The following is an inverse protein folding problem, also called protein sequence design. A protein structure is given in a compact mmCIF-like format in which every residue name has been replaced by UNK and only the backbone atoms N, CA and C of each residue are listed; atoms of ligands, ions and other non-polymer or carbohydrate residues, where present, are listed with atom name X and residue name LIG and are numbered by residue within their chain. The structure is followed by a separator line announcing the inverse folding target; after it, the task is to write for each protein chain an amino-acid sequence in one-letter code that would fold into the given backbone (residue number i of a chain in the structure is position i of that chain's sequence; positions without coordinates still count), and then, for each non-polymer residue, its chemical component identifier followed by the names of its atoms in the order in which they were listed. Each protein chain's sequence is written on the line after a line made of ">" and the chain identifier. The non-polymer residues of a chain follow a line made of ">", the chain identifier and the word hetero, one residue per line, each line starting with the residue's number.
data_IF_733581221538
#
_entry.id   IF_733581221538
#
_cell.length_a   1.000
_cell.length_b   1.000
_cell.length_c   1.000
_cell.angle_alpha   90.00
_cell.angle_beta   90.00
_cell.angle_gamma   90.00
#
_symmetry.space_group_name_H-M   'P 1'
#
loop_
_entity.id
_entity.type
_entity.pdbx_description
1 polymer ?
#
# COMPACT_ATOMS: atom_id res chain seq x y z
N UNK A 1 -19.74 -13.19 -15.42
CA UNK A 1 -19.43 -14.62 -14.81
C UNK A 1 -20.06 -15.16 -14.58
N UNK A 2 -19.69 -16.47 -14.64
CA UNK A 2 -20.83 -17.47 -14.24
C UNK A 2 -20.06 -18.32 -12.91
N UNK A 3 -20.41 -18.43 -11.71
CA UNK A 3 -19.73 -18.93 -10.35
C UNK A 3 -19.14 -20.04 -10.89
N UNK A 4 -19.30 -21.18 -11.48
CA UNK A 4 -18.40 -22.31 -12.07
C UNK A 4 -16.86 -21.91 -12.52
N UNK A 5 -17.60 -20.43 -13.20
CA UNK A 5 -15.71 -20.01 -13.49
C UNK A 5 -14.81 -19.47 -12.59
N UNK A 6 -15.10 -18.97 -11.26
CA UNK A 6 -14.61 -18.69 -10.00
C UNK A 6 -13.41 -19.39 -9.39
N UNK A 7 -12.43 -19.61 -9.15
CA UNK A 7 -11.71 -19.86 -8.02
C UNK A 7 -12.27 -19.30 -6.37
N UNK A 8 -13.41 -20.54 -6.04
CA UNK A 8 -13.73 -20.28 -4.82
C UNK A 8 -13.40 -20.64 -3.30
N UNK A 9 -12.59 -20.35 -2.85
CA UNK A 9 -11.22 -21.06 -1.63
C UNK A 9 -12.25 -20.71 -0.71
N UNK A 10 -13.51 -21.19 -0.27
CA UNK A 10 -14.43 -21.09 1.03
C UNK A 10 -14.02 -22.31 1.70
N UNK A 11 -14.45 -21.77 2.92
CA UNK A 11 -13.82 -22.69 3.74
C UNK A 11 -14.92 -22.91 5.19
N UNK A 12 -15.16 -23.80 5.90
CA UNK A 12 -16.18 -24.03 6.50
C UNK A 12 -15.88 -23.36 8.13
N UNK A 13 -14.91 -23.93 8.42
CA UNK A 13 -14.07 -24.09 9.66
C UNK A 13 -13.08 -22.41 9.73
N UNK A 14 -13.53 -22.21 11.14
CA UNK A 14 -12.06 -20.68 11.21
C UNK A 14 -11.06 -21.28 11.00
N UNK A 15 -10.04 -20.11 10.37
CA UNK A 15 -8.41 -20.72 11.12
C UNK A 15 -7.94 -20.13 12.21
N UNK A 16 -7.12 -21.36 12.49
CA UNK A 16 -6.75 -21.40 14.21
C UNK A 16 -6.24 -20.33 14.40
N UNK A 17 -5.50 -18.79 13.60
CA UNK A 17 -4.34 -18.22 13.64
C UNK A 17 -5.17 -16.81 13.27
N UNK A 18 -6.24 -16.86 13.36
CA UNK A 18 -7.41 -15.56 12.83
C UNK A 18 -8.02 -15.39 14.31
N UNK A 19 -7.66 -14.45 14.96
CA UNK A 19 -8.55 -13.75 16.30
C UNK A 19 -9.57 -12.88 15.96
N UNK A 20 -9.34 -11.91 15.32
CA UNK A 20 -10.01 -11.51 14.17
C UNK A 20 -11.39 -11.48 13.56
N UNK A 21 -12.75 -11.14 14.18
CA UNK A 21 -14.11 -12.11 13.30
C UNK A 21 -13.68 -11.82 11.58
N UNK A 22 -13.69 -10.05 11.82
CA UNK A 22 -13.23 -9.50 10.43
C UNK A 22 -12.21 -10.73 9.34
N UNK A 23 -11.16 -11.03 9.44
CA UNK A 23 -9.94 -11.44 9.01
C UNK A 23 -10.70 -13.16 8.86
N UNK A 24 -11.33 -13.65 9.96
CA UNK A 24 -11.83 -15.24 10.18
C UNK A 24 -12.95 -15.33 9.01
N UNK A 25 -13.86 -14.19 8.48
CA UNK A 25 -14.73 -14.07 7.31
C UNK A 25 -14.18 -14.10 5.92
N UNK A 26 -12.45 -12.89 6.06
CA UNK A 26 -11.83 -12.89 5.12
C UNK A 26 -11.92 -14.45 4.51
N UNK A 27 -10.93 -14.88 5.63
CA UNK A 27 -10.53 -16.31 4.92
C UNK A 27 -11.79 -17.11 4.72
N UNK A 28 -12.70 -17.12 5.26
CA UNK A 28 -13.70 -18.68 5.30
C UNK A 28 -14.74 -18.21 3.84
N UNK A 29 -14.62 -16.55 3.48
CA UNK A 29 -15.36 -16.23 1.81
C UNK A 29 -14.27 -16.88 1.03
N UNK A 30 -13.20 -16.74 1.07
CA UNK A 30 -12.69 -17.16 0.16
C UNK A 30 -12.14 -15.83 -0.38
N UNK A 31 -11.94 -15.29 0.44
CA UNK A 31 -11.75 -13.38 -0.25
C UNK A 31 -9.63 -13.35 -0.14
N UNK A 32 -9.76 -14.04 1.07
CA UNK A 32 -7.67 -13.98 1.09
C UNK A 32 -7.23 -15.51 1.39
N UNK A 33 -6.23 -15.69 1.13
CA UNK A 33 -5.44 -17.09 1.41
C UNK A 33 -3.89 -16.37 2.33
N UNK A 34 -3.99 -17.11 2.93
CA UNK A 34 -2.75 -16.93 3.84
C UNK A 34 -1.37 -17.73 3.15
N UNK A 35 -0.10 -16.97 3.00
CA UNK A 35 1.01 -17.40 2.41
C UNK A 35 2.14 -17.50 3.12
N UNK A 36 2.27 -16.41 4.61
CA UNK A 36 3.11 -16.76 5.86
C UNK A 36 2.35 -15.59 6.36
N UNK A 37 3.12 -15.61 7.75
CA UNK A 37 1.94 -14.94 8.97
C UNK A 37 2.63 -13.09 8.51
N UNK A 38 1.15 -12.52 8.12
CA UNK A 38 1.08 -11.01 7.55
C UNK A 38 1.05 -11.19 6.30
N UNK A 39 0.95 -12.09 5.37
CA UNK A 39 1.19 -12.05 3.78
C UNK A 39 0.25 -13.12 3.20
N UNK A 40 -0.64 -12.10 2.33
CA UNK A 40 -1.88 -13.05 1.61
C UNK A 40 -2.27 -12.45 0.28
N UNK A 41 -2.36 -14.00 0.19
CA UNK A 41 -2.98 -13.54 -1.59
C UNK A 41 -4.54 -13.31 -1.70
N UNK A 42 -4.32 -11.88 -2.29
CA UNK A 42 -6.19 -11.92 -2.57
C UNK A 42 -6.53 -12.33 -3.88
N UNK A 43 -7.67 -13.19 -3.88
CA UNK A 43 -8.43 -14.22 -4.03
C UNK A 43 -9.40 -13.54 -5.43
N UNK A 44 -9.65 -13.47 -6.26
CA UNK A 44 -10.72 -13.06 -7.13
C UNK A 44 -11.72 -12.13 -6.56
N UNK A 45 -12.70 -12.93 -5.96
CA UNK A 45 -13.49 -12.01 -5.06
C UNK A 45 -12.61 -11.03 -3.99
N UNK A 46 -11.90 -11.19 -3.32
CA UNK A 46 -11.26 -10.70 -2.71
C UNK A 46 -10.92 -9.08 -3.24
N UNK A 47 -9.82 -9.65 -4.33
CA UNK A 47 -9.54 -8.45 -5.39
C UNK A 47 -10.48 -7.41 -5.88
N UNK A 48 -11.82 -8.46 -6.09
CA UNK A 48 -12.82 -7.18 -6.95
C UNK A 48 -13.58 -6.44 -5.73
N UNK A 49 -13.33 -6.62 -4.26
CA UNK A 49 -14.24 -5.93 -2.83
C UNK A 49 -12.93 -5.13 -3.08
N UNK A 50 -11.80 -5.32 -2.64
CA UNK A 50 -10.71 -3.65 -2.98
C UNK A 50 -11.07 -3.18 -3.79
N UNK A 51 -10.86 -3.43 -5.15
CA UNK A 51 -11.12 -2.65 -6.29
C UNK A 51 -12.08 -1.57 -6.21
N UNK A 52 -13.23 -2.31 -5.66
CA UNK A 52 -14.59 -1.56 -5.48
C UNK A 52 -13.98 -0.54 -4.22
N UNK A 53 -13.54 -0.69 -3.14
CA UNK A 53 -12.88 0.19 -2.00
C UNK A 53 -12.27 1.25 -2.80
N UNK A 54 -10.79 0.89 -3.66
CA UNK A 54 -10.09 1.76 -4.09
C UNK A 54 -10.32 2.81 -5.65
N UNK A 55 -12.01 2.71 -5.71
CA UNK A 55 -12.55 3.07 -6.76
C UNK A 55 -13.56 4.17 -5.60
N UNK A 56 -14.07 4.08 -4.54
CA UNK A 56 -14.56 4.96 -3.88
C UNK A 56 -14.23 5.90 -3.41
N UNK A 57 -12.79 5.69 -2.43
CA UNK A 57 -11.59 6.50 -2.35
C UNK A 57 -11.23 7.43 -3.68
N UNK A 58 -10.83 6.99 -4.85
CA UNK A 58 -10.36 7.78 -5.97
C UNK A 58 -11.43 8.24 -6.15
N UNK A 59 -12.87 8.05 -6.53
CA UNK A 59 -13.93 8.88 -6.86
C UNK A 59 -13.73 10.34 -6.09
N UNK A 60 -14.06 9.97 -4.66
CA UNK A 60 -14.25 10.79 -4.09
C UNK A 60 -12.62 12.29 -3.64
N UNK A 61 -11.55 11.31 -3.98
CA UNK A 61 -10.49 12.34 -3.81
C UNK A 61 -10.37 13.17 -5.08
N UNK A 62 -10.75 12.71 -6.48
CA UNK A 62 -10.77 13.19 -7.70
C UNK A 62 -12.07 14.70 -7.63
N UNK A 63 -12.89 13.80 -6.53
CA UNK A 63 -13.66 15.35 -6.47
C UNK A 63 -13.53 16.37 -5.84
N UNK A 64 -12.81 15.70 -4.52
CA UNK A 64 -12.33 17.14 -4.02
C UNK A 64 -10.99 17.81 -4.89
N UNK A 65 -10.30 17.46 -5.84
CA UNK A 65 -9.13 18.18 -7.32
C UNK A 65 -7.81 17.60 -6.41
N UNK A 66 -7.50 16.21 -5.93
CA UNK A 66 -6.52 15.65 -5.85
C UNK A 66 -5.92 15.04 -6.83
N UNK A 67 -5.29 14.71 -7.27
CA UNK A 67 -4.09 14.13 -8.38
C UNK A 67 -3.41 13.13 -8.01
N UNK A 68 -3.99 11.79 -8.43
CA UNK A 68 -3.42 10.47 -8.50
C UNK A 68 -2.09 10.40 -8.82
N UNK A 69 -1.03 9.64 -7.85
CA UNK A 69 0.35 9.83 -8.49
C UNK A 69 0.53 8.28 -8.34
N UNK A 70 1.33 7.50 -9.27
CA UNK A 70 2.04 6.48 -8.45
C UNK A 70 4.05 6.39 -8.33
N UNK A 71 3.36 6.07 -6.71
CA UNK A 71 5.47 6.16 -6.43
C UNK A 71 5.80 4.93 -5.99
N UNK A 72 7.10 4.83 -6.05
CA UNK A 72 7.87 3.72 -5.82
C UNK A 72 7.76 3.03 -4.61
N UNK A 73 7.59 1.85 -4.47
CA UNK A 73 7.45 1.37 -3.15
C UNK A 73 8.76 1.27 -2.68
N UNK A 74 10.00 0.83 -3.71
CA UNK A 74 11.42 0.97 -3.11
C UNK A 74 11.87 2.18 -3.53
N UNK A 75 12.63 2.66 -2.37
CA UNK A 75 13.05 4.29 -2.43
C UNK A 75 14.35 4.21 -1.90
N UNK A 76 15.30 4.94 -2.47
CA UNK A 76 16.58 5.28 -2.13
C UNK A 76 16.55 5.48 -0.18
N UNK A 77 17.50 5.41 0.60
CA UNK A 77 17.49 5.04 1.82
C UNK A 77 18.20 6.57 2.22
N UNK A 78 18.95 7.45 1.10
CA UNK A 78 19.49 8.70 1.25
C UNK A 78 18.24 9.74 1.60
N UNK A 79 17.14 9.58 0.97
CA UNK A 79 15.76 10.66 1.18
C UNK A 79 15.78 10.51 2.77
N UNK A 80 15.54 8.87 3.61
CA UNK A 80 15.59 8.83 4.87
C UNK A 80 16.32 9.43 5.71
N UNK A 81 17.62 9.30 5.36
CA UNK A 81 18.55 9.39 5.92
C UNK A 81 18.91 11.16 6.25
N UNK A 82 18.67 11.79 5.18
CA UNK A 82 17.85 13.31 4.95
C UNK A 82 16.65 13.49 6.00
N UNK A 83 16.04 13.11 6.26
CA UNK A 83 14.72 13.35 6.91
C UNK A 83 15.36 12.88 8.28
N UNK A 84 15.97 12.28 8.79
CA UNK A 84 16.20 11.88 9.87
C UNK A 84 15.03 10.44 10.51
N UNK A 85 14.62 10.21 9.71
CA UNK A 85 13.34 8.75 10.09
C UNK A 85 13.86 7.47 9.82
N UNK A 86 15.22 7.40 9.13
CA UNK A 86 15.78 6.01 9.26
C UNK A 86 15.90 5.68 10.40
N UNK A 87 16.61 6.29 11.25
CA UNK A 87 16.82 6.08 12.91
C UNK A 87 15.66 6.02 13.67
N UNK A 88 15.31 6.45 13.33
CA UNK A 88 13.29 6.14 14.11
C UNK A 88 12.75 5.11 13.70
N UNK A 89 12.57 4.82 12.59
CA UNK A 89 12.10 3.52 12.35
C UNK A 89 13.05 2.14 12.58
N UNK A 90 14.05 2.51 12.57
CA UNK A 90 14.96 1.20 13.12
C UNK A 90 14.73 0.03 12.36
N UNK A 91 14.49 -0.84 13.17
CA UNK A 91 14.91 -2.34 12.52
C UNK A 91 13.34 -2.81 11.78
N UNK A 92 12.48 -2.00 11.75
CA UNK A 92 10.92 -1.71 11.25
C UNK A 92 11.29 -1.35 9.90
N UNK A 93 12.16 -0.91 9.24
CA UNK A 93 12.66 -0.21 7.93
C UNK A 93 13.38 -1.49 7.29
N UNK A 94 12.83 -1.92 6.47
CA UNK A 94 12.97 -2.89 5.63
C UNK A 94 14.60 -1.92 5.05
N UNK A 95 15.21 -2.30 5.13
CA UNK A 95 16.80 -1.26 4.19
C UNK A 95 17.73 -2.96 3.64
N UNK A 96 18.11 -2.59 2.44
CA UNK A 96 18.83 -3.30 1.78
C UNK A 96 19.66 -3.31 0.70
N UNK A 97 20.66 -3.40 0.08
CA UNK A 97 21.56 -3.13 -0.55
C UNK A 97 21.18 -3.15 -2.16
N UNK A 98 21.71 -3.43 -3.10
CA UNK A 98 21.20 -3.48 -5.03
C UNK A 98 22.63 -4.09 -5.19
N UNK A 99 22.97 -4.87 -6.19
CA UNK A 99 24.18 -5.34 -6.69
C UNK A 99 25.24 -4.32 -6.85
N UNK A 100 25.12 -3.11 -6.85
CA UNK A 100 26.12 -1.79 -6.94
C UNK A 100 26.28 -1.75 -5.42
N UNK A 101 25.79 -1.95 -4.54
CA UNK A 101 26.09 -1.63 -3.18
C UNK A 101 24.99 -0.66 -2.63
N UNK A 102 24.58 0.29 -3.68
CA UNK A 102 23.52 1.12 -3.17
C UNK A 102 22.53 0.93 -2.46
N UNK A 103 22.37 2.03 -1.50
CA UNK A 103 21.59 1.42 -0.11
C UNK A 103 19.82 1.90 0.09
N UNK A 104 18.91 1.09 0.02
CA UNK A 104 17.52 1.22 -0.48
C UNK A 104 16.43 0.56 0.54
N UNK A 105 15.36 1.33 0.63
CA UNK A 105 14.62 0.92 1.42
C UNK A 105 13.09 0.38 1.21
N UNK A 106 12.23 -0.29 1.86
CA UNK A 106 11.19 -1.08 1.40
C UNK A 106 10.45 0.54 2.01
N UNK A 107 9.46 1.44 1.68
CA UNK A 107 9.28 2.76 2.05
C UNK A 107 7.90 1.99 2.71
N UNK A 108 7.96 2.10 4.23
CA UNK A 108 6.53 1.97 4.73
C UNK A 108 5.41 3.46 4.61
N UNK A 109 5.60 4.27 4.48
CA UNK A 109 4.91 5.13 3.73
C UNK A 109 5.94 5.94 2.83
N UNK A 110 4.93 7.24 1.77
CA UNK A 110 5.66 8.28 0.53
C UNK A 110 5.97 9.37 1.24
N UNK A 111 5.96 10.04 2.44
CA UNK A 111 6.22 11.14 2.51
C UNK A 111 7.96 11.61 2.27
N UNK A 112 8.63 10.89 2.05
CA UNK A 112 10.10 11.47 1.63
C UNK A 112 9.94 11.24 0.11
N UNK A 113 9.16 10.59 -0.49
CA UNK A 113 9.22 10.56 -2.10
C UNK A 113 8.46 11.59 -2.47
N UNK A 114 7.15 12.07 -1.81
CA UNK A 114 5.69 13.05 -1.95
C UNK A 114 7.20 14.39 -2.12
N UNK A 115 7.85 14.51 -0.98
CA UNK A 115 8.45 16.30 -0.37
C UNK A 115 9.69 16.39 -1.91
N UNK A 116 10.75 15.06 -1.78
CA UNK A 116 11.35 15.26 -3.15
C UNK A 116 10.68 14.87 -4.64
N UNK A 117 9.79 15.01 -4.73
CA UNK A 117 8.82 15.30 -6.12
C UNK A 117 8.42 16.44 -5.84
N UNK A 118 7.53 17.33 -5.15
CA UNK A 118 7.30 18.53 -4.50
C UNK A 118 8.76 19.63 -4.69
N UNK A 119 9.95 19.37 -4.25
CA UNK A 119 10.80 19.75 -4.23
C UNK A 119 11.40 19.85 -5.55
N UNK A 120 11.37 19.37 -6.61
CA UNK A 120 11.92 19.10 -8.08
C UNK A 120 10.41 19.80 -8.95
N UNK A 121 9.50 19.65 -8.63
CA UNK A 121 8.57 20.15 -9.25
C UNK A 121 7.99 21.60 -9.23
N UNK A 122 7.40 21.90 -7.77
CA UNK A 122 6.97 23.14 -7.97
C UNK A 122 8.13 24.10 -7.59
N UNK A 123 7.05 25.14 -8.86
CA UNK A 123 8.40 26.60 -8.65
C UNK A 123 7.41 27.60 -8.41
N UNK A 124 6.27 27.49 -7.91
CA UNK A 124 5.42 28.43 -7.39
C UNK A 124 4.67 28.09 -5.95
N UNK A 125 5.04 28.55 -4.68
CA UNK A 125 3.62 28.72 -3.44
C UNK A 125 2.10 28.48 -3.97
N UNK A 126 1.46 29.17 -5.17
CA UNK A 126 0.32 29.20 -5.53
C UNK A 126 -0.03 27.10 -5.96
N UNK A 127 0.92 26.81 -6.94
CA UNK A 127 0.72 25.53 -6.75
C UNK A 127 0.63 23.96 -5.90
N UNK A 128 0.78 24.96 -4.78
CA UNK A 128 0.66 24.20 -3.02
C UNK A 128 -0.42 23.88 -2.87
N UNK A 129 -1.56 24.97 -3.25
CA UNK A 129 -2.98 24.99 -2.92
C UNK A 129 -3.88 23.96 -3.51
N UNK A 130 -3.81 23.34 -4.43
CA UNK A 130 -3.59 21.96 -5.02
C UNK A 130 -3.75 20.73 -4.75
N UNK A 131 -2.69 20.74 -3.47
CA UNK A 131 -1.98 19.99 -2.75
C UNK A 131 -2.48 19.80 -1.55
N UNK A 132 -2.99 21.48 -0.84
CA UNK A 132 -3.44 21.21 0.67
C UNK A 132 -4.69 20.02 0.79
N UNK A 133 -5.50 19.79 -0.18
CA UNK A 133 -6.65 18.75 0.01
C UNK A 133 -6.36 17.32 0.15
N UNK A 134 -5.33 16.76 -0.05
CA UNK A 134 -4.79 15.28 0.18
C UNK A 134 -5.48 15.19 1.71
#
# INVERSE_FOLDING_TARGET
>A
MKASHLILGTQRENPADAEIISHQLMIRAGLVRQVSSGIYNWLPIGKKVLQKVENIIRKEMNIAGAQEILMPMVQPASLWEESGRIDQYGQELLVFLDRHENKFCLGPTHEEIITDLCKNLLTSYKQLLSLIHI
#
